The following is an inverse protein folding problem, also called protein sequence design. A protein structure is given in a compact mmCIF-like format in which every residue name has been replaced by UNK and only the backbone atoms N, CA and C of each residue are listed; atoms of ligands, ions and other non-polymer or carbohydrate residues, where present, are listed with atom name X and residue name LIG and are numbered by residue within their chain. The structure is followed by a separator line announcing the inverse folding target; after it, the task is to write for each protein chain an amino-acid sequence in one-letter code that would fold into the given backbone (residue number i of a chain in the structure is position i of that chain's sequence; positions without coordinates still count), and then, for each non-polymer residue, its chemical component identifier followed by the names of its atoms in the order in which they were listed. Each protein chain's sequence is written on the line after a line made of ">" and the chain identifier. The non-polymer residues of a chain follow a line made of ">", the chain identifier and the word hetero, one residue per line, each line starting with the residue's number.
data_IF_098617100197
#
_entry.id   IF_098617100197
#
_cell.length_a   1.000
_cell.length_b   1.000
_cell.length_c   1.000
_cell.angle_alpha   90.00
_cell.angle_beta   90.00
_cell.angle_gamma   90.00
#
_symmetry.space_group_name_H-M   'P 1'
#
loop_
_entity.id
_entity.type
_entity.pdbx_description
1 polymer ?
#
# COMPACT_ATOMS: atom_id res chain seq x y z
N UNK A 1 30.21 10.12 21.94
CA UNK A 1 29.10 10.32 21.09
C UNK A 1 28.20 10.65 22.35
N UNK A 2 27.89 11.96 22.11
CA UNK A 2 26.97 12.49 23.07
C UNK A 2 25.79 11.77 23.55
N UNK A 3 25.25 11.79 24.39
CA UNK A 3 23.92 11.25 24.52
C UNK A 3 22.81 12.04 24.03
N UNK A 4 22.68 13.08 24.09
CA UNK A 4 22.06 14.23 22.78
C UNK A 4 22.01 13.92 21.57
N UNK A 5 23.26 13.32 20.80
CA UNK A 5 23.53 12.57 19.60
C UNK A 5 22.63 11.69 19.53
N UNK A 6 22.81 9.93 20.28
CA UNK A 6 22.61 9.01 20.25
C UNK A 6 21.18 9.05 20.58
N UNK A 7 19.83 10.00 21.46
CA UNK A 7 18.70 10.49 21.17
C UNK A 7 18.45 10.88 20.07
N UNK A 8 18.87 12.08 19.07
CA UNK A 8 18.19 11.83 18.07
C UNK A 8 18.52 11.17 17.10
N UNK A 9 19.66 10.48 16.55
CA UNK A 9 19.37 9.21 15.97
C UNK A 9 18.34 8.41 16.32
N UNK A 10 18.28 8.13 17.51
CA UNK A 10 16.90 7.20 18.01
C UNK A 10 15.41 7.35 17.62
N UNK A 11 15.44 8.75 17.76
CA UNK A 11 14.49 9.35 17.53
C UNK A 11 13.94 9.19 15.55
N UNK A 12 15.19 9.24 14.91
CA UNK A 12 15.03 9.48 13.78
C UNK A 12 14.45 7.98 12.97
N UNK A 13 15.32 7.22 13.82
CA UNK A 13 14.90 5.59 13.35
C UNK A 13 13.69 4.94 14.16
N UNK A 14 12.97 5.76 14.75
CA UNK A 14 11.52 5.46 15.27
C UNK A 14 10.59 5.66 14.22
N UNK A 15 10.63 6.86 14.05
CA UNK A 15 10.13 7.76 12.75
C UNK A 15 10.20 6.87 11.76
N UNK A 16 11.13 6.62 11.17
CA UNK A 16 11.19 5.94 10.03
C UNK A 16 10.79 4.54 10.06
N UNK A 17 11.29 3.67 10.84
CA UNK A 17 10.47 2.71 11.31
C UNK A 17 9.36 2.76 11.11
N UNK A 18 8.54 3.57 11.82
CA UNK A 18 6.94 3.68 11.76
C UNK A 18 6.27 4.28 10.99
N UNK A 19 7.02 4.99 9.78
CA UNK A 19 6.57 5.29 8.45
C UNK A 19 6.35 3.99 7.53
N UNK A 20 7.83 3.33 7.68
CA UNK A 20 7.54 2.10 6.92
C UNK A 20 6.86 0.70 7.63
N UNK A 21 5.99 1.08 8.30
CA UNK A 21 4.97 0.25 8.90
C UNK A 21 4.25 0.33 8.00
N UNK A 22 3.51 1.77 7.78
CA UNK A 22 2.55 2.46 7.30
C UNK A 22 2.77 2.22 6.06
N UNK A 23 3.70 1.83 5.19
CA UNK A 23 3.76 1.35 3.46
C UNK A 23 3.11 0.01 2.96
N UNK A 24 2.25 -0.08 2.49
CA UNK A 24 1.71 -0.94 1.84
C UNK A 24 1.86 -1.23 0.63
N UNK A 25 2.73 -1.71 -0.42
CA UNK A 25 2.26 -1.94 -1.59
C UNK A 25 1.45 -3.37 -2.22
N UNK A 26 1.10 -3.46 -3.22
CA UNK A 26 0.40 -4.34 -3.53
C UNK A 26 0.70 -4.35 -5.55
N UNK A 27 1.19 -5.48 -5.56
CA UNK A 27 1.37 -5.88 -7.22
C UNK A 27 0.20 -6.83 -7.93
N UNK A 28 -0.52 -6.01 -8.70
CA UNK A 28 -1.61 -6.57 -9.58
C UNK A 28 -0.99 -7.02 -10.88
N UNK A 29 -1.21 -8.51 -11.24
CA UNK A 29 -0.52 -9.32 -12.06
C UNK A 29 -1.08 -9.12 -13.41
N UNK A 30 -0.53 -8.43 -14.25
CA UNK A 30 -1.50 -8.81 -15.89
C UNK A 30 -1.93 -9.69 -16.15
N UNK A 31 -3.43 -8.57 -17.48
CA UNK A 31 -4.45 -8.93 -17.37
C UNK A 31 -5.50 -9.21 -16.62
N UNK A 32 -4.96 -8.51 -15.07
CA UNK A 32 -5.90 -8.46 -13.77
C UNK A 32 -5.92 -7.15 -13.48
N UNK A 33 -7.17 -6.09 -12.74
CA UNK A 33 -7.32 -5.43 -12.38
C UNK A 33 -8.13 -5.97 -10.88
N UNK A 34 -7.63 -4.52 -9.96
CA UNK A 34 -7.77 -4.44 -8.36
C UNK A 34 -8.45 -3.22 -8.11
N UNK A 35 -10.04 -3.89 -7.42
CA UNK A 35 -10.56 -2.77 -6.50
C UNK A 35 -9.88 -2.66 -5.34
N UNK A 36 -9.32 -1.70 -5.22
CA UNK A 36 -9.43 -1.29 -3.49
C UNK A 36 -10.23 -1.14 -2.68
N UNK A 37 -10.43 -1.32 -1.09
CA UNK A 37 -11.70 -1.84 -0.13
C UNK A 37 -10.72 -1.40 0.83
N UNK A 38 -11.42 -0.76 2.16
CA UNK A 38 -11.07 0.09 3.48
C UNK A 38 -11.22 -1.42 4.11
N UNK A 39 -10.26 -1.51 5.15
CA UNK A 39 -10.51 -2.99 6.06
C UNK A 39 -11.80 -2.47 7.08
N UNK A 40 -11.92 -1.04 7.32
CA UNK A 40 -13.05 -0.92 8.20
C UNK A 40 -14.80 -1.08 8.11
N UNK A 41 -14.75 -0.13 6.96
CA UNK A 41 -15.91 -0.40 5.76
C UNK A 41 -15.65 -0.88 4.69
N UNK A 42 -16.32 -1.74 4.12
CA UNK A 42 -16.37 -2.93 2.69
C UNK A 42 -17.24 -2.10 1.66
N UNK A 43 -16.49 -0.16 1.72
CA UNK A 43 -16.78 0.42 0.81
C UNK A 43 -15.78 0.29 -0.01
N UNK A 44 -16.23 -0.02 -1.51
CA UNK A 44 -15.34 -0.01 -2.48
C UNK A 44 -14.56 1.45 -3.26
N UNK A 45 -13.63 2.09 -2.66
CA UNK A 45 -12.85 2.46 -2.95
C UNK A 45 -13.28 3.24 -4.68
N UNK A 46 -13.70 4.12 -5.04
CA UNK A 46 -13.66 3.97 -6.53
C UNK A 46 -13.07 4.03 -7.94
N UNK A 47 -11.65 4.03 -7.20
CA UNK A 47 -10.27 3.81 -7.99
C UNK A 47 -10.08 2.12 -8.22
N UNK A 48 -10.20 2.01 -9.52
CA UNK A 48 -9.22 0.52 -9.66
C UNK A 48 -7.81 0.62 -10.39
N UNK A 49 -7.26 -0.36 -9.48
CA UNK A 49 -5.98 -0.36 -10.62
C UNK A 49 -5.43 -1.49 -10.88
N UNK A 50 -4.57 -0.87 -12.57
CA UNK A 50 -4.24 -1.45 -13.35
C UNK A 50 -3.06 -2.49 -12.95
N UNK A 51 -2.84 -3.09 -14.03
CA UNK A 51 -1.24 -4.06 -13.70
C UNK A 51 0.08 -3.71 -13.27
N UNK A 52 0.91 -3.60 -12.59
CA UNK A 52 1.97 -3.22 -11.88
C UNK A 52 1.80 -3.04 -9.89
N UNK A 53 3.07 -2.02 -9.92
CA UNK A 53 2.90 -1.84 -8.73
C UNK A 53 2.36 -0.62 -7.76
N UNK A 54 1.49 -0.81 -7.13
CA UNK A 54 0.64 0.17 -6.44
C UNK A 54 0.59 0.50 -4.69
N UNK A 55 0.87 1.51 -4.38
CA UNK A 55 0.76 1.83 -3.11
C UNK A 55 -0.75 1.97 -3.09
N UNK A 56 -0.72 1.22 -1.80
CA UNK A 56 -2.19 0.82 -0.96
C UNK A 56 -2.52 1.69 -0.03
N UNK A 57 -1.85 1.72 0.73
CA UNK A 57 -1.58 2.37 1.88
C UNK A 57 -2.16 1.52 3.13
N UNK A 58 -1.86 2.02 4.63
CA UNK A 58 -2.34 0.87 5.34
C UNK A 58 -3.52 0.45 5.56
N UNK A 59 -4.16 -0.55 6.00
CA UNK A 59 -5.89 -0.86 6.24
C UNK A 59 -6.58 -0.84 5.15
N UNK A 60 -6.02 -1.01 3.80
CA UNK A 60 -6.13 -1.62 2.51
C UNK A 60 -5.92 -2.58 2.23
N UNK A 61 -7.03 -3.41 1.29
CA UNK A 61 -6.66 -4.64 0.55
C UNK A 61 -7.57 -4.18 -0.42
N UNK A 62 -6.69 -5.28 -1.31
CA UNK A 62 -7.08 -5.21 -3.06
C UNK A 62 -7.66 -6.51 -3.88
N UNK A 63 -8.95 -6.49 -3.81
CA UNK A 63 -9.31 -7.60 -4.62
C UNK A 63 -9.29 -7.68 -5.95
N UNK A 64 -7.97 -8.88 -6.15
CA UNK A 64 -7.77 -9.01 -8.01
C UNK A 64 -8.83 -9.61 -8.57
N UNK A 65 -8.88 -9.43 -9.99
CA UNK A 65 -9.94 -9.88 -10.35
C UNK A 65 -9.16 -9.89 -12.24
N UNK A 66 -9.42 -11.02 -12.68
CA UNK A 66 -9.40 -11.28 -14.45
C UNK A 66 -9.83 -10.39 -15.51
N UNK A 67 -9.46 -9.70 -16.03
CA UNK A 67 -9.82 -8.89 -16.91
C UNK A 67 -10.24 -9.61 -17.98
N UNK A 68 -11.67 -9.37 -18.35
CA UNK A 68 -12.25 -9.95 -19.65
C UNK A 68 -11.51 -9.34 -20.88
N UNK A 69 -10.48 -10.28 -21.51
CA UNK A 69 -10.13 -9.16 -22.73
C UNK A 69 -11.20 -9.93 -23.98
N UNK A 70 -12.67 -9.37 -23.26
CA UNK A 70 -13.60 -8.44 -24.86
C UNK A 70 -12.98 -7.72 -25.36
N UNK A 71 -11.98 -8.31 -26.70
CA UNK A 71 -11.64 -7.43 -27.86
C UNK A 71 -12.84 -6.80 -28.42
N UNK A 72 -13.04 -5.58 -28.12
CA UNK A 72 -13.24 -3.96 -28.83
C UNK A 72 -13.10 -3.69 -29.89
#
# INVERSE_FOLDING_TARGET
>A
MDSAVIAAVSAVLVVLLSTIILIAFETIPTNHAGLLYHSWDVSVDAKTYYEGWHFVGPWRYVCVYSQSLEYA
#
